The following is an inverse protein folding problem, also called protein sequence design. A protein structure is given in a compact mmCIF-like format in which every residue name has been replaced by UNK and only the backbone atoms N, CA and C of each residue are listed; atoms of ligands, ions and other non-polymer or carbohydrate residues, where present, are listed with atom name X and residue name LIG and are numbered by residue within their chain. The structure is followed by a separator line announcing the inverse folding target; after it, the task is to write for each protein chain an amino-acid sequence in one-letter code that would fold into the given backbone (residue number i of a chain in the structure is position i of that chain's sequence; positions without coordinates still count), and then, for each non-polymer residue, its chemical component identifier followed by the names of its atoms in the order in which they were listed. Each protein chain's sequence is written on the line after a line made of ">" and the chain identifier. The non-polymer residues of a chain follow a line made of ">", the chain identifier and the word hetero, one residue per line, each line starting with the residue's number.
data_IF_817373850630
#
_entry.id   IF_817373850630
#
_cell.length_a   1.000
_cell.length_b   1.000
_cell.length_c   1.000
_cell.angle_alpha   90.00
_cell.angle_beta   90.00
_cell.angle_gamma   90.00
#
_symmetry.space_group_name_H-M   'P 1'
#
loop_
_entity.id
_entity.type
_entity.pdbx_description
1 polymer ?
#
# COMPACT_ATOMS: atom_id res chain seq x y z
N UNK A 1 57.92 -30.12 -58.24
CA UNK A 1 58.33 -29.36 -57.33
C UNK A 1 56.84 -29.22 -56.84
N UNK A 2 56.90 -29.70 -55.63
CA UNK A 2 55.62 -29.77 -54.94
C UNK A 2 55.73 -28.97 -53.63
N UNK A 3 54.95 -27.75 -53.55
CA UNK A 3 54.86 -26.81 -52.14
C UNK A 3 53.47 -26.97 -51.69
N UNK A 4 53.74 -27.30 -50.27
CA UNK A 4 52.96 -27.78 -49.19
C UNK A 4 51.90 -26.65 -48.92
N UNK A 5 51.57 -25.68 -48.83
CA UNK A 5 50.31 -24.89 -48.14
C UNK A 5 50.09 -25.52 -46.61
N UNK A 6 50.54 -25.21 -45.71
CA UNK A 6 50.07 -25.95 -44.41
C UNK A 6 48.84 -24.36 -43.96
N UNK A 7 48.07 -25.22 -43.75
CA UNK A 7 46.75 -24.55 -43.29
C UNK A 7 46.75 -24.79 -41.42
N UNK A 8 47.10 -23.36 -40.92
CA UNK A 8 46.59 -23.72 -39.39
C UNK A 8 45.69 -23.08 -38.96
N UNK A 9 44.37 -24.16 -38.36
CA UNK A 9 43.66 -23.66 -38.13
C UNK A 9 43.86 -22.74 -36.98
N UNK A 10 43.62 -21.28 -36.47
CA UNK A 10 43.11 -20.90 -35.19
C UNK A 10 41.72 -21.31 -34.51
N UNK A 11 42.06 -21.92 -33.75
CA UNK A 11 40.98 -22.09 -32.65
C UNK A 11 40.43 -20.94 -31.78
N UNK A 12 39.61 -19.96 -32.30
CA UNK A 12 39.19 -18.93 -31.30
C UNK A 12 38.56 -19.71 -30.05
N UNK A 13 38.95 -19.56 -29.10
CA UNK A 13 37.58 -19.44 -27.72
C UNK A 13 36.88 -17.88 -27.98
N UNK A 14 35.82 -18.24 -28.04
CA UNK A 14 34.94 -17.16 -27.75
C UNK A 14 34.52 -17.21 -26.20
N UNK A 15 35.30 -16.29 -25.53
CA UNK A 15 34.86 -16.20 -24.56
C UNK A 15 34.08 -15.15 -24.10
N UNK A 16 33.13 -15.87 -24.06
CA UNK A 16 31.19 -15.18 -23.80
C UNK A 16 31.55 -14.62 -22.25
N UNK A 17 31.40 -13.17 -22.49
CA UNK A 17 30.97 -11.92 -21.43
C UNK A 17 29.55 -12.76 -20.81
N UNK A 18 29.73 -13.30 -19.61
CA UNK A 18 28.16 -13.80 -18.89
C UNK A 18 28.33 -12.05 -18.55
N UNK A 19 27.08 -11.12 -19.30
CA UNK A 19 26.24 -10.14 -18.79
C UNK A 19 25.75 -10.24 -17.50
N UNK A 20 26.82 -10.11 -16.50
CA UNK A 20 26.26 -9.89 -14.98
C UNK A 20 25.37 -8.72 -14.47
N UNK A 21 24.69 -8.53 -16.10
CA UNK A 21 23.33 -7.41 -15.49
C UNK A 21 22.58 -8.03 -14.43
N UNK A 22 23.16 -8.37 -13.14
CA UNK A 22 22.28 -7.76 -11.98
C UNK A 22 21.36 -6.58 -12.10
N UNK A 23 19.76 -6.94 -12.96
CA UNK A 23 19.30 -6.04 -12.34
C UNK A 23 19.39 -5.86 -10.94
N UNK A 24 19.73 -4.61 -10.53
CA UNK A 24 19.34 -4.13 -9.16
C UNK A 24 17.97 -3.50 -9.20
N UNK A 25 17.03 -4.10 -9.88
CA UNK A 25 15.62 -4.19 -9.52
C UNK A 25 16.01 -4.40 -7.95
N UNK A 26 15.04 -3.14 -7.25
CA UNK A 26 15.09 -2.68 -5.79
C UNK A 26 13.74 -4.15 -6.27
N UNK A 27 14.01 -4.59 -5.12
CA UNK A 27 12.55 -6.20 -5.57
C UNK A 27 11.62 -5.31 -5.13
N UNK A 28 10.59 -5.15 -6.18
CA UNK A 28 9.48 -4.70 -5.96
C UNK A 28 8.66 -5.47 -5.07
N UNK A 29 9.03 -4.74 -3.86
CA UNK A 29 8.05 -5.19 -2.60
C UNK A 29 7.09 -5.62 -3.03
N UNK A 30 6.44 -7.10 -3.24
CA UNK A 30 5.29 -7.78 -3.32
C UNK A 30 4.55 -6.84 -2.58
N UNK A 31 3.32 -5.62 -2.53
CA UNK A 31 2.34 -4.94 -1.73
C UNK A 31 1.29 -5.74 -1.74
N UNK A 32 1.29 -6.69 -2.20
CA UNK A 32 -0.44 -7.12 -2.49
C UNK A 32 -0.65 -8.33 -1.47
N UNK A 33 -1.82 -8.31 -0.71
CA UNK A 33 -1.53 -9.35 0.25
C UNK A 33 -2.21 -10.71 -0.42
N UNK A 34 -1.86 -12.08 0.49
CA UNK A 34 -2.55 -13.31 0.23
C UNK A 34 -4.05 -13.22 0.13
N UNK A 35 -4.51 -13.16 -0.30
CA UNK A 35 -6.13 -12.83 -0.08
C UNK A 35 -6.94 -14.53 -0.38
N UNK A 36 -6.26 -15.69 0.04
CA UNK A 36 -6.62 -17.08 0.39
C UNK A 36 -7.72 -17.05 1.85
N UNK A 37 -8.52 -17.60 1.27
CA UNK A 37 -9.88 -17.20 2.00
C UNK A 37 -10.52 -16.28 2.84
N UNK A 38 -10.30 -14.63 2.17
CA UNK A 38 -10.54 -13.41 2.54
C UNK A 38 -12.06 -13.28 2.27
N UNK A 39 -12.83 -12.53 3.02
CA UNK A 39 -13.86 -12.01 3.30
C UNK A 39 -14.07 -11.66 1.92
N UNK A 40 -15.01 -11.29 0.83
CA UNK A 40 -14.91 -11.00 -0.71
C UNK A 40 -14.90 -9.15 -0.94
N UNK A 41 -15.32 -9.22 0.12
CA UNK A 41 -15.37 -6.63 0.43
C UNK A 41 -13.69 -6.78 0.15
N UNK A 42 -13.36 -7.72 1.19
CA UNK A 42 -11.50 -7.48 1.12
C UNK A 42 -10.99 -7.70 -0.21
N UNK A 43 -10.98 -8.84 -0.84
CA UNK A 43 -11.20 -9.21 -2.45
C UNK A 43 -11.27 -7.77 -3.31
N UNK A 44 -12.48 -7.24 -2.84
CA UNK A 44 -12.65 -6.41 -4.44
C UNK A 44 -12.30 -5.15 -3.69
N UNK A 45 -11.92 -4.79 -2.47
CA UNK A 45 -10.98 -3.52 -1.37
C UNK A 45 -9.77 -3.45 -2.53
N UNK A 46 -8.95 -4.89 -2.33
CA UNK A 46 -7.69 -5.33 -2.76
C UNK A 46 -7.42 -4.98 -4.03
N UNK A 47 -8.31 -5.17 -4.82
CA UNK A 47 -8.79 -5.76 -6.46
C UNK A 47 -8.86 -3.73 -7.12
N UNK A 48 -8.91 -2.65 -5.96
CA UNK A 48 -8.57 -1.36 -6.46
C UNK A 48 -7.41 -1.18 -5.73
N UNK A 49 -6.87 -1.48 -5.55
CA UNK A 49 -5.45 -1.50 -5.00
C UNK A 49 -4.67 -0.15 -5.71
N UNK A 50 -4.13 1.01 -5.15
CA UNK A 50 -3.64 2.08 -6.10
C UNK A 50 -4.57 2.77 -6.89
N UNK A 51 -5.81 2.73 -6.33
CA UNK A 51 -7.08 3.58 -6.93
C UNK A 51 -7.11 5.07 -6.44
N UNK A 52 -6.94 6.06 -7.08
CA UNK A 52 -7.67 7.05 -6.58
C UNK A 52 -9.57 7.43 -6.61
N UNK A 53 -10.47 7.24 -5.77
CA UNK A 53 -11.70 6.64 -6.02
C UNK A 53 -12.15 8.32 -5.37
N UNK A 54 -13.67 8.77 -6.81
CA UNK A 54 -14.12 9.80 -6.68
C UNK A 54 -15.43 9.80 -5.92
N UNK A 55 -16.16 10.57 -5.50
CA UNK A 55 -17.75 10.65 -5.09
C UNK A 55 -17.19 11.26 -3.72
N UNK A 56 -16.33 11.70 -3.07
CA UNK A 56 -16.58 12.27 -2.23
C UNK A 56 -16.95 12.04 -0.63
N UNK A 57 -17.56 12.73 0.25
CA UNK A 57 -17.83 12.15 1.41
C UNK A 57 -18.37 11.70 1.25
N UNK A 58 -19.61 11.17 0.66
CA UNK A 58 -20.62 10.08 0.82
C UNK A 58 -20.71 8.70 -0.12
N UNK A 59 -19.33 8.53 -0.79
CA UNK A 59 -18.94 7.63 -1.56
C UNK A 59 -18.12 7.27 -0.01
N UNK A 60 -17.37 7.50 0.25
CA UNK A 60 -16.83 7.00 1.59
C UNK A 60 -16.98 6.66 2.71
N UNK A 61 -18.76 7.30 3.05
CA UNK A 61 -18.97 7.14 4.22
C UNK A 61 -19.89 5.85 3.81
N UNK A 62 -20.82 5.59 2.88
CA UNK A 62 -21.12 4.20 1.42
C UNK A 62 -20.09 3.38 2.05
N UNK A 63 -18.45 3.35 1.89
CA UNK A 63 -18.22 2.23 1.92
C UNK A 63 -17.30 1.75 3.40
N UNK A 64 -17.29 2.70 4.11
CA UNK A 64 -17.38 2.72 5.59
C UNK A 64 -18.72 1.38 5.89
N UNK A 65 -19.79 2.04 5.46
CA UNK A 65 -20.99 1.59 5.92
C UNK A 65 -20.80 -0.19 5.02
N UNK A 66 -20.54 -0.43 4.10
CA UNK A 66 -20.56 -1.91 3.28
C UNK A 66 -19.72 -2.53 4.18
N UNK A 67 -18.70 -1.93 4.94
CA UNK A 67 -17.50 -2.60 5.59
C UNK A 67 -17.51 -3.08 6.71
N UNK A 68 -18.80 -2.82 7.72
CA UNK A 68 -19.42 -3.39 8.81
C UNK A 68 -18.66 -4.81 8.93
N UNK A 69 -18.95 -4.90 10.15
CA UNK A 69 -18.18 -6.42 10.24
C UNK A 69 -16.41 -7.00 10.20
N UNK A 70 -16.26 -5.77 9.43
CA UNK A 70 -14.52 -5.82 9.59
C UNK A 70 -14.07 -4.66 10.50
N UNK A 71 -12.63 -4.89 11.09
CA UNK A 71 -11.94 -3.85 11.72
C UNK A 71 -11.34 -2.84 10.20
N UNK A 72 -11.64 -1.60 9.96
CA UNK A 72 -11.16 -0.68 9.27
C UNK A 72 -9.92 0.29 9.21
N UNK A 73 -8.69 0.15 8.88
CA UNK A 73 -7.69 1.32 8.92
C UNK A 73 -8.08 2.87 7.75
N UNK A 74 -7.75 3.75 8.15
CA UNK A 74 -7.96 4.60 7.21
C UNK A 74 -6.77 5.64 7.79
N UNK A 75 -5.91 6.21 6.44
CA UNK A 75 -4.86 6.86 6.40
C UNK A 75 -4.83 7.93 5.79
N UNK A 76 -5.15 9.04 6.72
CA UNK A 76 -5.22 10.30 5.50
C UNK A 76 -3.85 10.84 5.35
N UNK A 77 -3.61 10.98 4.44
CA UNK A 77 -2.30 11.25 3.50
C UNK A 77 -1.89 12.83 2.36
N UNK A 78 -1.08 13.04 1.94
CA UNK A 78 -1.12 13.93 0.59
C UNK A 78 0.51 13.88 0.45
N UNK A 79 0.70 14.30 -1.14
CA UNK A 79 2.11 13.93 -1.44
C UNK A 79 3.11 15.04 -1.03
N UNK A 80 2.75 16.16 -0.64
CA UNK A 80 3.79 17.10 -0.37
C UNK A 80 3.47 17.33 1.74
N UNK A 81 2.72 15.44 1.76
CA UNK A 81 3.35 15.45 3.42
C UNK A 81 4.72 14.33 3.91
N UNK A 82 5.67 15.22 4.63
CA UNK A 82 7.02 14.78 4.46
C UNK A 82 6.68 13.47 5.25
N UNK A 83 6.15 13.85 6.73
CA UNK A 83 6.22 12.13 7.33
C UNK A 83 5.14 11.29 6.42
N UNK A 84 4.64 11.42 5.54
CA UNK A 84 3.31 10.46 5.73
C UNK A 84 4.23 9.96 4.09
N UNK A 85 5.54 10.29 3.38
CA UNK A 85 6.34 9.41 2.83
C UNK A 85 7.27 8.07 3.64
N UNK A 86 7.82 9.29 4.98
CA UNK A 86 8.46 8.30 5.40
C UNK A 86 7.50 6.75 6.78
N UNK A 87 5.80 7.29 6.06
CA UNK A 87 5.08 6.35 6.51
C UNK A 87 4.36 4.97 5.88
N UNK A 88 4.50 5.79 4.62
CA UNK A 88 4.25 5.01 3.56
C UNK A 88 4.42 3.25 3.30
N UNK A 89 5.58 2.78 3.46
CA UNK A 89 6.31 1.29 3.85
C UNK A 89 5.80 0.72 4.90
N UNK A 90 5.54 1.82 6.26
CA UNK A 90 4.94 0.96 7.29
C UNK A 90 3.73 0.85 6.77
N UNK A 91 2.82 1.85 6.20
CA UNK A 91 1.47 1.39 5.73
C UNK A 91 1.24 -0.05 4.40
N UNK A 92 2.32 0.16 3.88
CA UNK A 92 2.45 -1.08 2.91
C UNK A 92 2.38 -2.80 3.25
N UNK A 93 3.52 -2.68 4.13
CA UNK A 93 3.75 -3.63 4.81
C UNK A 93 2.74 -4.32 5.75
N UNK A 94 1.47 -3.29 6.57
CA UNK A 94 0.83 -3.85 7.57
C UNK A 94 -0.13 -4.42 6.63
N UNK A 95 -0.39 -3.52 5.52
CA UNK A 95 -1.55 -3.87 4.73
C UNK A 95 -1.75 -4.67 3.80
N UNK A 96 -0.07 -5.41 3.36
CA UNK A 96 0.58 -6.64 3.09
C UNK A 96 0.13 -7.67 3.99
N UNK A 97 0.66 -7.26 4.54
CA UNK A 97 0.30 -8.81 6.21
C UNK A 97 -1.23 -8.73 6.93
N UNK A 98 -2.12 -8.13 6.57
CA UNK A 98 -3.32 -7.87 7.27
C UNK A 98 -4.22 -7.51 6.44
N UNK A 99 -4.54 -7.23 5.09
CA UNK A 99 -5.39 -7.01 4.23
C UNK A 99 -6.05 -8.48 3.88
N UNK A 100 -6.06 -9.65 4.22
CA UNK A 100 -6.99 -10.41 4.07
C UNK A 100 -7.55 -10.85 5.29
N UNK A 101 -7.96 -9.30 6.43
CA UNK A 101 -8.46 -9.28 7.13
C UNK A 101 -9.16 -8.53 7.73
N UNK A 102 -8.65 -6.83 7.56
CA UNK A 102 -8.52 -5.68 8.36
C UNK A 102 -8.47 -4.93 6.49
N UNK A 103 -9.68 -4.44 6.27
CA UNK A 103 -9.75 -3.12 5.55
C UNK A 103 -8.64 -1.81 5.23
N UNK A 104 -8.37 -1.64 4.33
CA UNK A 104 -7.14 -0.24 4.57
C UNK A 104 -7.93 0.70 2.81
N UNK A 105 -7.94 1.58 3.85
CA UNK A 105 -8.21 2.94 3.13
C UNK A 105 -7.10 3.98 3.14
N UNK A 106 -7.23 4.46 1.87
CA UNK A 106 -6.56 6.12 2.29
C UNK A 106 -7.57 7.14 1.92
N UNK A 107 -7.15 8.35 2.43
CA UNK A 107 -7.94 9.93 1.68
C UNK A 107 -6.28 10.97 1.65
N UNK A 108 -7.13 10.98 0.25
CA UNK A 108 -5.47 12.09 -0.07
C UNK A 108 -6.83 13.59 0.08
N UNK A 109 -5.43 14.01 0.37
CA UNK A 109 -6.05 15.43 1.01
C UNK A 109 -5.37 16.57 0.62
N UNK A 110 -6.13 17.95 -0.26
CA UNK A 110 -5.84 18.62 -0.66
C UNK A 110 -4.67 18.79 -1.26
N UNK A 111 -4.85 17.53 -2.25
CA UNK A 111 -3.50 17.34 -3.71
C UNK A 111 -3.89 17.42 -5.18
N UNK A 112 -3.10 17.62 -5.71
CA UNK A 112 -3.41 17.63 -7.11
C UNK A 112 -3.18 15.78 -7.68
N UNK A 113 -3.76 15.71 -8.70
CA UNK A 113 -3.82 14.62 -9.42
C UNK A 113 -2.16 14.24 -9.91
N UNK A 114 -1.64 15.18 -10.43
CA UNK A 114 -0.09 14.71 -10.49
C UNK A 114 0.95 14.59 -9.78
N UNK A 115 0.52 15.28 -8.42
CA UNK A 115 1.25 14.84 -7.64
C UNK A 115 1.23 13.65 -6.62
N UNK A 116 -0.42 13.32 -6.42
CA UNK A 116 -1.13 12.17 -5.73
C UNK A 116 -0.29 10.96 -7.05
N UNK A 117 -0.40 11.06 -7.89
CA UNK A 117 -0.02 10.13 -9.48
C UNK A 117 2.00 10.08 -8.45
N UNK A 118 2.48 10.84 -8.75
CA UNK A 118 4.00 10.25 -8.08
C UNK A 118 4.06 10.27 -6.77
N UNK A 119 3.30 10.40 -6.15
CA UNK A 119 3.29 9.92 -4.67
C UNK A 119 3.48 8.51 -4.80
N UNK A 120 2.38 7.81 -5.55
CA UNK A 120 1.72 6.58 -5.27
C UNK A 120 2.63 6.14 -6.20
N UNK A 121 3.27 6.71 -7.67
CA UNK A 121 4.31 5.43 -8.06
C UNK A 121 5.46 5.26 -7.22
N UNK A 122 5.84 6.09 -6.45
CA UNK A 122 7.16 5.49 -5.74
C UNK A 122 6.61 4.99 -4.41
N UNK A 123 5.04 5.03 -3.97
CA UNK A 123 4.78 3.88 -2.95
C UNK A 123 3.77 3.45 -3.15
N UNK A 124 3.27 2.44 -4.24
CA UNK A 124 2.30 1.92 -4.09
C UNK A 124 1.73 1.31 -3.04
N UNK A 125 0.19 1.91 -2.83
CA UNK A 125 -0.49 1.28 -2.40
C UNK A 125 -1.62 -0.10 -2.06
N UNK A 126 -1.45 -1.03 -1.20
CA UNK A 126 -2.06 -1.98 -1.55
C UNK A 126 -3.77 -1.73 -1.07
N UNK A 127 -4.21 -1.20 -1.26
CA UNK A 127 -5.64 -0.28 -0.91
C UNK A 127 -5.67 1.03 -2.32
N UNK A 128 -7.27 1.53 -2.09
CA UNK A 128 -7.48 2.51 -2.84
C UNK A 128 -7.64 3.64 -1.44
N UNK A 129 -7.30 4.77 -2.13
CA UNK A 129 -7.32 6.07 -1.76
C UNK A 129 -8.65 6.80 -2.35
N UNK A 130 -9.58 8.06 -1.50
CA UNK A 130 -10.59 8.60 -1.51
C UNK A 130 -10.09 9.89 -1.73
N UNK A 131 -10.52 10.67 -3.00
CA UNK A 131 -9.60 12.05 -3.35
C UNK A 131 -10.77 13.25 -2.81
N UNK A 132 -9.64 14.08 -1.71
CA UNK A 132 -10.49 15.10 -0.90
C UNK A 132 -9.80 16.07 -1.21
N UNK A 133 -10.12 17.26 -2.22
CA UNK A 133 -9.49 18.24 -2.40
C UNK A 133 -10.10 19.09 -1.33
N UNK A 134 -11.24 18.89 -1.14
CA UNK A 134 -11.81 20.38 -0.05
C UNK A 134 -11.85 19.89 1.41
N UNK A 135 -11.17 18.51 1.83
CA UNK A 135 -10.59 18.36 3.30
C UNK A 135 -12.44 17.84 3.76
N UNK A 136 -13.39 17.69 3.11
CA UNK A 136 -14.53 17.08 3.85
C UNK A 136 -14.33 15.68 4.02
N UNK A 137 -13.70 15.12 3.78
CA UNK A 137 -13.50 13.62 4.10
C UNK A 137 -12.74 13.54 5.85
N UNK A 138 -11.37 14.16 5.46
CA UNK A 138 -9.98 14.83 6.17
C UNK A 138 -10.60 14.96 7.94
N UNK A 139 -12.20 15.97 7.51
CA UNK A 139 -12.97 16.66 8.55
C UNK A 139 -13.74 15.49 9.71
N UNK A 140 -13.93 14.51 9.33
CA UNK A 140 -14.36 13.33 9.68
C UNK A 140 -13.17 12.56 10.47
N UNK A 141 -11.79 13.02 10.44
CA UNK A 141 -10.57 12.30 11.14
C UNK A 141 -10.17 13.21 11.73
N UNK A 142 -10.27 13.96 12.97
CA UNK A 142 -9.95 15.34 13.77
C UNK A 142 -8.27 14.82 14.11
N UNK A 143 -7.19 15.73 14.37
CA UNK A 143 -7.53 17.39 13.85
C UNK A 143 -6.99 17.42 12.25
N UNK A 144 -8.70 18.47 11.95
CA UNK A 144 -8.14 19.22 10.23
C UNK A 144 -6.72 19.88 10.35
N UNK A 145 -6.18 19.42 9.13
CA UNK A 145 -5.25 19.99 8.76
C UNK A 145 -4.03 19.94 8.75
N UNK A 146 -4.06 18.22 9.80
CA UNK A 146 -2.59 17.45 10.06
C UNK A 146 -2.80 16.36 8.92
N UNK A 147 -1.44 15.92 8.32
CA UNK A 147 -1.31 14.77 7.97
C UNK A 147 0.43 14.50 8.64
N UNK A 148 0.58 12.69 8.39
CA UNK A 148 -0.53 11.94 8.77
C UNK A 148 -1.65 11.71 9.94
N UNK A 149 -3.01 11.32 9.42
CA UNK A 149 -3.65 10.83 10.63
C UNK A 149 -4.25 9.33 10.56
N UNK A 150 -4.34 8.36 10.97
CA UNK A 150 -4.66 7.49 10.74
C UNK A 150 -5.49 6.88 12.29
N UNK A 151 -6.73 6.75 11.14
CA UNK A 151 -8.15 6.56 12.00
C UNK A 151 -8.36 4.84 11.87
N UNK A 152 -8.51 4.17 13.11
CA UNK A 152 -9.08 2.42 13.36
C UNK A 152 -10.30 2.83 13.78
N UNK A 153 -11.23 2.06 12.49
CA UNK A 153 -12.26 1.47 13.37
C UNK A 153 -12.43 0.11 13.72
N UNK A 154 -13.59 -0.22 14.52
CA UNK A 154 -13.88 -1.20 15.16
C UNK A 154 -14.58 -1.88 14.33
N UNK A 155 -15.34 -3.48 14.35
CA UNK A 155 -15.79 -4.04 13.34
C UNK A 155 -17.33 -3.34 13.08
N UNK A 156 -18.08 -2.76 14.37
CA UNK A 156 -18.73 -1.86 14.83
C UNK A 156 -19.09 -1.03 13.66
N UNK A 157 -18.15 -0.13 13.41
CA UNK A 157 -17.69 1.04 12.16
C UNK A 157 -17.82 2.34 13.16
N UNK A 158 -17.45 2.09 14.26
CA UNK A 158 -17.15 3.33 15.25
C UNK A 158 -15.29 3.52 15.19
N UNK A 159 -15.27 4.70 14.80
CA UNK A 159 -13.37 4.82 15.03
C UNK A 159 -13.08 5.07 16.49
N UNK A 160 -12.48 4.17 16.75
CA UNK A 160 -11.79 3.58 18.29
C UNK A 160 -10.73 3.98 18.38
N UNK A 161 -9.82 4.85 17.28
CA UNK A 161 -8.65 5.27 17.95
C UNK A 161 -8.44 5.72 16.61
N UNK A 162 -7.38 7.20 17.27
CA UNK A 162 -7.15 7.96 16.25
C UNK A 162 -5.46 8.40 16.23
N UNK A 163 -4.48 7.79 15.60
CA UNK A 163 -3.25 8.40 15.51
C UNK A 163 -3.05 9.67 15.05
N UNK A 164 -2.25 10.40 15.47
CA UNK A 164 -1.99 11.49 15.02
C UNK A 164 -0.52 11.41 14.88
N UNK A 165 -0.10 11.83 13.32
CA UNK A 165 1.42 12.06 13.52
C UNK A 165 1.42 10.38 12.53
N UNK A 166 2.80 10.31 11.96
CA UNK A 166 3.43 9.21 11.45
C UNK A 166 3.02 7.95 12.78
N UNK A 167 2.84 6.62 12.00
CA UNK A 167 3.54 5.62 12.43
C UNK A 167 5.34 5.53 12.18
N UNK A 168 6.05 4.79 13.58
CA UNK A 168 7.68 4.75 13.46
C UNK A 168 7.57 3.24 12.99
N UNK A 169 6.85 1.82 13.01
CA UNK A 169 7.19 0.89 13.05
C UNK A 169 5.51 0.28 12.73
N UNK A 170 5.57 -1.05 11.89
CA UNK A 170 4.23 -1.71 11.12
C UNK A 170 4.12 -2.43 12.89
N UNK A 171 4.91 -3.02 13.64
CA UNK A 171 4.88 -3.27 14.96
C UNK A 171 3.79 -2.50 15.97
N UNK A 172 4.39 -1.17 15.93
CA UNK A 172 2.86 0.18 16.30
C UNK A 172 1.53 -0.16 15.82
N UNK A 173 1.77 0.30 14.51
CA UNK A 173 0.54 0.36 13.49
C UNK A 173 -0.34 -0.91 14.16
N UNK A 174 0.19 -2.15 13.83
CA UNK A 174 -0.23 -3.73 14.41
C UNK A 174 -0.88 -3.69 15.60
N UNK A 175 -0.10 -3.20 17.03
CA UNK A 175 -0.38 -3.15 17.78
C UNK A 175 -1.60 -2.72 18.21
N UNK A 176 -2.00 -1.30 17.21
CA UNK A 176 -2.96 -0.60 17.45
C UNK A 176 -4.20 -1.07 16.94
N UNK A 177 -4.04 -1.84 15.70
CA UNK A 177 -5.15 -2.75 15.24
C UNK A 177 -5.68 -3.26 16.09
N UNK A 178 -4.95 -4.18 16.38
CA UNK A 178 -5.18 -5.64 17.83
C UNK A 178 -5.78 -4.85 18.96
N UNK A 179 -5.59 -4.05 19.44
CA UNK A 179 -5.83 -3.37 20.44
C UNK A 179 -7.12 -2.32 20.05
N UNK A 180 -7.47 -1.66 19.40
CA UNK A 180 -8.62 -0.72 19.29
C UNK A 180 -9.80 -1.50 18.31
N UNK A 181 -9.13 -2.38 17.15
CA UNK A 181 -10.30 -2.90 16.20
C UNK A 181 -10.69 -4.41 16.49
N UNK A 182 -9.92 -4.65 17.60
CA UNK A 182 -10.55 -6.31 18.37
C UNK A 182 -9.26 -7.40 18.06
N UNK A 183 -9.65 -7.99 18.49
CA UNK A 183 -8.29 -9.57 17.82
C UNK A 183 -8.57 -9.51 16.25
N UNK A 184 -7.51 -9.42 15.77
CA UNK A 184 -7.28 -9.86 14.32
C UNK A 184 -7.38 -11.87 14.57
N UNK A 185 -8.02 -12.42 14.01
CA UNK A 185 -8.27 -13.75 13.86
C UNK A 185 -6.83 -14.77 13.23
N UNK A 186 -6.48 -15.43 12.80
CA UNK A 186 -5.25 -16.16 12.51
C UNK A 186 -5.48 -15.89 10.82
N UNK A 187 -4.72 -16.22 9.95
CA UNK A 187 -4.49 -15.94 8.96
C UNK A 187 -6.04 -17.23 8.25
N UNK A 188 -6.31 -16.83 7.40
CA UNK A 188 -7.08 -18.15 6.80
C UNK A 188 -6.80 -19.26 6.23
N UNK A 189 -6.74 -20.15 6.97
CA UNK A 189 -6.17 -21.68 6.51
C UNK A 189 -5.21 -22.08 7.29
N UNK A 190 -4.92 -21.30 8.56
CA UNK A 190 -4.36 -22.01 9.26
C UNK A 190 -4.47 -22.52 9.77
#
# INVERSE_FOLDING_TARGET
>A
MAAACMALLLSGTLAGCADNTRSTALDAVEVTPDLTGADPRLVKLVGQSDEILDGGKPAYQARLRSLKGLPVVVNKWASWCVPCRGEAPILQRTARDLGNRVAFLGVNVNDSADASYRFRSEFPMPFPSYDDPDAKIAALLPPGGKQPVTGIFDAEGRLAHLEIGAYETAKELRGDIERYAGPIGPPPGS
#
